data_IF_072414279795
#
_entry.id   IF_072414279795
#
_cell.length_a   1.000
_cell.length_b   1.000
_cell.length_c   1.000
_cell.angle_alpha   90.00
_cell.angle_beta   90.00
_cell.angle_gamma   90.00
#
_symmetry.space_group_name_H-M   'P 1'
#
loop_
_entity.id
_entity.type
_entity.pdbx_description
1 polymer ?
#
# COMPACT_ATOMS: atom_id res chain seq x y z
N UNK A 1 -6.13 2.87 2.02
CA UNK A 1 -6.64 4.70 1.92
C UNK A 1 -5.21 5.27 1.32
N UNK A 2 -3.87 5.01 2.16
CA UNK A 2 -2.75 5.67 2.35
C UNK A 2 -1.93 5.70 1.45
N UNK A 3 -2.12 4.39 0.75
CA UNK A 3 -1.64 3.75 -0.66
C UNK A 3 -1.77 4.78 -1.93
N UNK A 4 -3.34 5.40 -2.51
CA UNK A 4 -3.55 6.22 -3.43
C UNK A 4 -2.93 7.37 -3.42
N UNK A 5 -2.76 7.93 -1.87
CA UNK A 5 -2.36 9.00 -1.47
C UNK A 5 -1.09 9.72 -1.92
N UNK A 6 -0.08 8.97 -1.78
CA UNK A 6 0.87 8.73 -2.34
C UNK A 6 0.97 8.32 -3.64
N UNK A 7 0.55 7.79 -4.48
CA UNK A 7 1.12 7.49 -6.04
C UNK A 7 0.03 8.97 -6.71
N UNK A 8 -1.02 9.31 -6.37
CA UNK A 8 -2.04 10.34 -6.21
C UNK A 8 -0.99 11.75 -6.50
N UNK A 9 -0.31 11.69 -5.07
CA UNK A 9 0.65 13.44 -5.05
C UNK A 9 1.65 13.03 -5.59
N UNK A 10 2.38 12.26 -6.09
CA UNK A 10 3.54 11.73 -6.75
C UNK A 10 3.49 12.05 -8.05
N UNK A 11 2.10 11.57 -8.61
CA UNK A 11 1.84 12.19 -9.84
C UNK A 11 1.63 13.51 -10.49
N UNK A 12 0.59 14.02 -9.38
CA UNK A 12 0.42 15.30 -9.04
C UNK A 12 1.40 16.26 -9.00
N UNK A 13 2.71 16.17 -8.57
CA UNK A 13 3.83 16.75 -8.46
C UNK A 13 4.56 17.08 -9.89
N UNK A 14 4.85 15.74 -10.47
CA UNK A 14 5.47 15.35 -12.10
C UNK A 14 4.27 16.14 -13.01
N UNK A 15 2.97 16.04 -13.13
CA UNK A 15 2.34 16.43 -13.83
C UNK A 15 2.52 18.42 -13.80
N UNK A 16 2.70 18.74 -12.95
CA UNK A 16 2.92 20.16 -12.46
C UNK A 16 4.51 20.52 -12.57
N UNK A 17 5.22 19.63 -12.94
CA UNK A 17 6.88 19.79 -13.30
C UNK A 17 7.00 19.53 -14.65
N UNK A 18 6.58 18.83 -15.19
CA UNK A 18 6.77 18.38 -16.53
C UNK A 18 6.05 19.48 -17.18
N UNK A 19 4.88 20.12 -16.90
CA UNK A 19 4.36 20.99 -17.46
C UNK A 19 4.76 22.34 -17.42
N UNK A 20 5.38 22.59 -16.63
CA UNK A 20 6.26 23.91 -16.51
C UNK A 20 7.34 24.00 -17.29
N UNK A 21 8.43 22.79 -17.45
CA UNK A 21 9.43 22.19 -17.78
C UNK A 21 9.73 22.37 -19.33
N UNK A 22 8.10 21.99 -20.01
CA UNK A 22 7.84 21.64 -21.57
C UNK A 22 6.92 22.99 -22.33
N UNK A 23 6.75 23.98 -20.90
CA UNK A 23 6.23 25.26 -21.08
C UNK A 23 4.35 24.70 -22.05
N UNK A 24 4.09 23.72 -21.75
CA UNK A 24 2.87 22.68 -22.27
C UNK A 24 1.77 23.73 -21.71
N UNK A 25 0.93 24.24 -22.46
CA UNK A 25 -0.71 24.60 -21.68
C UNK A 25 -1.38 23.68 -20.55
N UNK A 26 -1.11 22.51 -21.13
CA UNK A 26 -1.53 21.41 -19.65
C UNK A 26 -0.92 20.26 -20.12
N UNK A 27 -0.83 19.24 -18.86
CA UNK A 27 -0.38 17.80 -18.92
C UNK A 27 -1.49 16.68 -18.00
N UNK A 28 -1.38 15.67 -18.61
CA UNK A 28 -1.46 14.70 -17.57
C UNK A 28 -0.76 13.37 -17.65
N UNK A 29 -0.81 12.54 -16.75
CA UNK A 29 0.02 11.51 -16.42
C UNK A 29 -1.47 10.00 -16.12
N UNK A 30 -1.39 9.54 -17.11
CA UNK A 30 -1.77 8.04 -17.42
C UNK A 30 -1.22 7.09 -17.28
N UNK A 31 -2.24 6.21 -16.42
CA UNK A 31 -1.48 4.58 -15.90
C UNK A 31 -2.30 3.83 -17.00
N UNK A 32 -1.27 2.57 -17.06
CA UNK A 32 -1.88 1.64 -17.90
C UNK A 32 -2.59 0.75 -17.39
N UNK A 33 -3.42 0.22 -17.39
CA UNK A 33 -3.90 -0.96 -16.66
C UNK A 33 -3.50 -2.03 -17.87
N UNK A 34 -3.09 -2.72 -17.91
CA UNK A 34 -2.92 -4.02 -19.10
C UNK A 34 -4.30 -4.82 -18.61
N UNK A 35 -4.46 -5.44 -17.44
CA UNK A 35 -5.30 -6.60 -17.14
C UNK A 35 -6.70 -5.99 -17.67
N UNK A 36 -7.18 -4.73 -17.62
CA UNK A 36 -8.71 -4.33 -18.35
C UNK A 36 -7.96 -3.66 -19.48
N UNK A 37 -7.15 -3.71 -19.97
CA UNK A 37 -6.71 -2.68 -21.18
C UNK A 37 -7.40 -1.19 -21.43
N UNK A 38 -7.19 -0.55 -20.26
CA UNK A 38 -7.80 0.83 -20.05
C UNK A 38 -6.67 1.69 -19.66
N UNK A 39 -6.34 2.93 -19.98
CA UNK A 39 -5.74 3.89 -19.52
C UNK A 39 -6.35 4.99 -17.98
N UNK A 40 -5.57 5.08 -16.90
CA UNK A 40 -6.54 5.73 -15.81
C UNK A 40 -5.69 6.76 -15.76
N UNK A 41 -6.34 7.94 -15.76
CA UNK A 41 -5.79 9.46 -16.07
C UNK A 41 -5.48 9.58 -14.32
N UNK A 42 -4.19 9.28 -13.70
CA UNK A 42 -3.80 9.36 -12.44
C UNK A 42 -3.81 10.83 -11.43
N UNK A 43 -3.17 11.63 -12.50
CA UNK A 43 -3.47 13.12 -12.30
C UNK A 43 -2.96 14.44 -13.42
N UNK A 44 -3.34 15.47 -13.79
CA UNK A 44 -3.45 16.08 -14.20
C UNK A 44 -3.06 18.12 -14.07
N UNK A 45 -2.67 18.31 -14.77
CA UNK A 45 -2.19 19.99 -14.36
C UNK A 45 -2.60 20.71 -15.31
N UNK A 46 -3.45 21.73 -15.53
CA UNK A 46 -4.11 22.95 -16.38
C UNK A 46 -4.75 21.76 -17.45
N UNK A 47 -5.37 20.68 -17.19
CA UNK A 47 -6.75 20.18 -17.87
C UNK A 47 -7.68 20.91 -17.65
N UNK A 48 -8.53 20.91 -19.12
CA UNK A 48 -10.01 21.27 -18.50
C UNK A 48 -10.68 20.47 -17.95
N UNK A 49 -12.14 20.61 -17.27
CA UNK A 49 -12.73 19.63 -16.45
C UNK A 49 -13.32 18.92 -17.58
N UNK A 50 -14.21 19.12 -18.86
CA UNK A 50 -14.45 18.75 -19.85
C UNK A 50 -13.83 17.66 -20.08
N UNK A 51 -12.21 17.28 -19.99
CA UNK A 51 -11.50 16.70 -20.44
C UNK A 51 -11.13 15.68 -19.88
N UNK A 52 -11.33 16.10 -18.53
CA UNK A 52 -10.68 15.28 -17.24
C UNK A 52 -12.01 14.25 -17.05
N UNK A 53 -13.28 14.13 -17.05
CA UNK A 53 -14.82 13.91 -17.05
C UNK A 53 -14.55 12.74 -18.23
N UNK A 54 -14.27 13.18 -19.45
CA UNK A 54 -14.54 12.20 -20.34
C UNK A 54 -13.53 10.99 -20.37
N UNK A 55 -12.18 11.54 -20.17
CA UNK A 55 -10.76 11.11 -20.25
C UNK A 55 -10.36 10.49 -19.22
N UNK A 56 -11.44 10.71 -18.03
CA UNK A 56 -10.75 9.62 -16.47
C UNK A 56 -10.43 8.07 -16.73
N UNK A 57 -10.78 7.36 -17.31
CA UNK A 57 -10.76 5.99 -17.59
C UNK A 57 -11.35 5.86 -19.38
N UNK A 58 -9.61 5.68 -20.09
CA UNK A 58 -9.53 5.14 -21.69
C UNK A 58 -9.69 3.73 -21.76
N UNK A 59 -10.36 3.28 -22.69
CA UNK A 59 -9.70 1.80 -23.78
C UNK A 59 -8.51 2.02 -24.50
N UNK A 60 -7.53 1.02 -24.33
CA UNK A 60 -6.43 0.89 -24.97
C UNK A 60 -6.64 1.12 -26.07
N UNK A 61 -6.22 1.98 -27.10
CA UNK A 61 -6.55 2.04 -28.30
C UNK A 61 -7.48 3.38 -28.76
N UNK A 62 -8.28 3.44 -27.89
CA UNK A 62 -9.88 4.02 -27.92
C UNK A 62 -9.23 5.90 -28.62
N UNK A 63 -7.99 6.02 -28.28
CA UNK A 63 -7.04 7.22 -28.48
C UNK A 63 -5.61 7.54 -28.73
N UNK A 64 -5.44 8.67 -29.81
CA UNK A 64 -3.88 8.33 -30.24
C UNK A 64 -2.91 8.34 -29.10
N UNK A 65 -3.16 9.09 -28.35
CA UNK A 65 -2.60 9.46 -27.23
C UNK A 65 -2.32 8.11 -25.94
N UNK A 66 -3.26 7.41 -26.41
CA UNK A 66 -3.57 6.02 -25.36
C UNK A 66 -3.32 4.69 -25.99
N UNK A 67 -2.53 4.54 -27.49
CA UNK A 67 -2.33 3.58 -28.08
C UNK A 67 -0.96 3.16 -28.27
N UNK A 68 -0.65 1.78 -26.98
CA UNK A 68 0.47 0.86 -27.11
C UNK A 68 0.98 0.53 -28.08
N UNK A 69 2.08 1.30 -28.40
CA UNK A 69 3.05 0.73 -29.79
C UNK A 69 4.15 0.04 -29.09
N UNK A 70 4.51 -1.27 -29.96
CA UNK A 70 5.61 -1.27 -29.30
C UNK A 70 6.74 -1.24 -29.69
N UNK A 71 7.66 -0.37 -28.90
CA UNK A 71 8.78 0.84 -29.40
C UNK A 71 8.61 1.93 -29.40
N UNK A 72 7.39 2.14 -28.39
CA UNK A 72 6.70 3.59 -27.65
C UNK A 72 7.73 4.44 -27.78
N UNK A 73 8.34 5.73 -28.56
CA UNK A 73 9.63 6.52 -28.71
C UNK A 73 8.16 7.91 -28.17
N UNK A 74 8.96 8.74 -27.28
CA UNK A 74 8.43 9.93 -27.63
C UNK A 74 8.12 10.53 -28.58
N UNK A 75 6.57 10.82 -28.88
CA UNK A 75 5.40 11.38 -30.35
C UNK A 75 4.89 12.29 -30.29
N UNK A 76 5.17 13.35 -31.39
CA UNK A 76 4.36 14.82 -31.19
C UNK A 76 2.85 14.38 -32.19
N UNK A 77 1.79 14.46 -31.37
CA UNK A 77 0.15 13.87 -32.32
C UNK A 77 0.08 15.21 -32.63
N UNK A 78 -0.43 15.88 -33.73
CA UNK A 78 -1.32 16.78 -33.91
C UNK A 78 -2.72 16.55 -34.30
N UNK A 79 -3.09 17.33 -33.33
CA UNK A 79 -4.93 17.43 -33.54
C UNK A 79 -5.66 17.54 -34.55
N UNK A 80 -6.36 17.31 -35.41
CA UNK A 80 -7.06 18.08 -36.29
C UNK A 80 -8.17 18.14 -36.29
N UNK A 81 -9.15 19.07 -36.25
CA UNK A 81 -10.90 19.09 -36.50
C UNK A 81 -11.17 18.46 -37.51
N UNK A 82 -10.36 17.89 -38.28
CA UNK A 82 -11.02 17.56 -39.90
C UNK A 82 -10.71 15.74 -39.60
N UNK A 83 -11.40 15.34 -39.56
CA UNK A 83 -11.34 14.26 -40.13
C UNK A 83 -10.71 12.89 -38.72
N UNK A 84 -10.73 13.65 -37.77
CA UNK A 84 -10.22 13.01 -36.45
C UNK A 84 -10.99 12.12 -35.53
N UNK A 85 -11.11 10.70 -35.47
CA UNK A 85 -11.72 9.51 -34.56
C UNK A 85 -12.64 10.45 -33.28
N UNK A 86 -14.34 10.52 -33.35
CA UNK A 86 -14.66 11.11 -32.19
C UNK A 86 -14.38 11.35 -31.14
N UNK A 87 -13.03 10.48 -30.34
CA UNK A 87 -12.62 10.75 -29.13
C UNK A 87 -11.63 12.08 -28.77
N UNK A 88 -10.62 12.48 -30.17
CA UNK A 88 -9.61 13.33 -30.10
C UNK A 88 -10.54 14.31 -30.13
N UNK A 89 -11.85 14.74 -30.40
CA UNK A 89 -12.52 15.97 -31.00
C UNK A 89 -12.89 16.98 -29.26
N UNK A 90 -12.53 16.04 -28.10
CA UNK A 90 -12.71 16.45 -26.94
C UNK A 90 -11.26 17.81 -26.94
N UNK A 91 -10.08 17.15 -27.09
CA UNK A 91 -8.81 17.86 -26.83
C UNK A 91 -8.75 19.11 -28.20
N UNK A 92 -9.76 18.98 -29.28
CA UNK A 92 -9.84 19.92 -30.53
C UNK A 92 -10.83 20.69 -30.15
N UNK A 93 -11.90 20.07 -28.97
CA UNK A 93 -13.00 21.29 -28.64
C UNK A 93 -12.62 22.51 -27.65
N UNK A 94 -11.35 22.11 -26.94
CA UNK A 94 -10.33 22.78 -26.24
C UNK A 94 -9.39 23.81 -26.44
N UNK A 95 -9.20 23.48 -27.52
CA UNK A 95 -8.73 24.16 -28.55
C UNK A 95 -6.75 24.11 -28.28
N UNK A 96 -7.00 22.79 -28.26
CA UNK A 96 -5.26 21.82 -28.25
C UNK A 96 -5.21 21.31 -29.79
N UNK A 97 -3.90 21.82 -30.22
CA UNK A 97 -3.72 21.60 -32.03
C UNK A 97 -2.40 20.43 -31.57
N UNK A 98 -1.83 20.09 -30.58
CA UNK A 98 -0.95 18.98 -30.51
C UNK A 98 -0.78 18.35 -29.25
N UNK A 99 -0.30 17.03 -28.88
CA UNK A 99 -0.25 16.27 -27.94
C UNK A 99 1.30 15.83 -28.20
N UNK A 100 2.64 16.05 -27.03
CA UNK A 100 3.23 15.26 -26.88
C UNK A 100 3.13 13.98 -26.16
N UNK A 101 3.37 12.95 -26.51
CA UNK A 101 3.06 11.60 -25.81
C UNK A 101 4.69 11.11 -25.02
N UNK A 102 4.36 11.09 -24.01
CA UNK A 102 6.07 10.64 -23.27
C UNK A 102 5.79 9.31 -22.56
N UNK A 103 6.05 8.30 -22.99
CA UNK A 103 5.79 6.44 -22.36
C UNK A 103 6.71 6.89 -21.08
N UNK A 104 5.85 6.36 -19.92
CA UNK A 104 6.75 5.70 -18.98
C UNK A 104 7.19 4.19 -19.04
N UNK A 105 8.48 4.24 -19.08
CA UNK A 105 8.03 2.68 -19.18
C UNK A 105 8.73 2.10 -17.49
N UNK A 106 8.88 0.75 -17.25
CA UNK A 106 9.59 0.20 -16.09
C UNK A 106 10.27 -1.11 -17.22
N UNK A 107 11.64 -1.10 -16.96
CA UNK A 107 12.47 -1.92 -18.05
C UNK A 107 11.59 -1.65 -19.15
N UNK A 108 11.45 -3.29 -20.38
CA UNK A 108 10.81 -3.24 -21.65
C UNK A 108 9.15 -2.82 -21.16
N UNK A 109 8.76 -2.84 -20.43
CA UNK A 109 6.99 -2.85 -19.97
C UNK A 109 6.67 -1.49 -19.84
N UNK A 110 5.82 -0.96 -21.03
CA UNK A 110 4.78 0.16 -21.09
C UNK A 110 3.96 0.27 -19.58
N UNK A 111 4.86 1.43 -18.46
CA UNK A 111 3.50 1.07 -18.01
C UNK A 111 2.44 2.33 -17.11
N UNK A 112 3.04 4.14 -18.22
CA UNK A 112 2.01 4.53 -18.46
C UNK A 112 2.38 5.83 -19.58
N UNK A 113 1.85 6.89 -19.44
CA UNK A 113 2.06 7.66 -20.36
C UNK A 113 1.95 9.37 -19.74
N UNK A 114 2.99 10.33 -20.15
CA UNK A 114 2.99 11.78 -19.98
C UNK A 114 2.66 12.14 -21.08
N UNK A 115 1.29 12.69 -20.83
CA UNK A 115 0.85 13.69 -22.03
C UNK A 115 0.94 15.19 -21.76
N UNK A 116 1.37 16.08 -22.67
CA UNK A 116 1.74 17.03 -22.68
C UNK A 116 0.59 18.08 -23.29
N UNK A 117 -0.13 19.17 -23.65
CA UNK A 117 -0.89 19.25 -24.53
C UNK A 117 -0.51 20.95 -24.47
N UNK A 118 -0.43 20.90 -25.98
CA UNK A 118 -0.42 22.55 -27.08
C UNK A 118 -1.57 23.14 -27.59
N UNK A 119 -1.40 24.28 -27.60
CA UNK A 119 -2.49 25.30 -28.23
C UNK A 119 -1.94 25.80 -29.98
N UNK A 120 -0.77 25.18 -29.87
CA UNK A 120 0.03 25.67 -31.19
C UNK A 120 0.69 24.05 -31.37
N UNK A 121 0.76 24.11 -32.58
CA UNK A 121 2.13 23.10 -33.24
C UNK A 121 3.28 23.28 -33.24
N UNK A 122 4.26 22.86 -32.62
CA UNK A 122 5.32 22.80 -31.95
C UNK A 122 6.38 21.79 -32.48
N UNK A 123 7.79 21.88 -33.21
CA UNK A 123 8.42 20.50 -32.87
C UNK A 123 8.72 20.67 -31.98
N UNK A 124 9.19 19.45 -31.53
CA UNK A 124 9.60 18.95 -29.97
C UNK A 124 11.56 18.59 -30.51
N UNK A 125 12.10 19.86 -29.41
CA UNK A 125 13.89 19.96 -29.99
C UNK A 125 13.94 18.03 -29.59
N UNK A 126 15.09 17.49 -29.39
CA UNK A 126 15.97 16.45 -29.03
C UNK A 126 16.60 16.48 -27.73
N UNK A 127 16.57 18.15 -27.20
CA UNK A 127 16.56 18.17 -25.73
C UNK A 127 15.71 17.91 -24.97
N UNK A 128 14.49 18.45 -25.47
CA UNK A 128 13.40 18.16 -24.43
C UNK A 128 12.99 16.94 -24.75
N UNK A 129 12.85 16.27 -25.56
CA UNK A 129 12.86 15.07 -25.85
C UNK A 129 13.61 14.21 -24.55
N UNK A 130 14.61 14.10 -24.54
CA UNK A 130 15.80 13.40 -23.83
C UNK A 130 15.55 14.24 -22.52
N UNK A 131 14.95 15.47 -21.89
CA UNK A 131 14.72 15.84 -20.44
C UNK A 131 13.43 15.13 -20.16
N UNK A 132 12.35 14.48 -21.56
CA UNK A 132 11.31 14.56 -20.82
C UNK A 132 11.43 12.76 -20.85
N UNK A 133 11.67 12.47 -21.31
CA UNK A 133 12.57 11.21 -21.10
C UNK A 133 12.90 10.74 -20.10
N UNK A 134 14.05 11.42 -19.36
CA UNK A 134 14.25 11.40 -18.29
C UNK A 134 13.18 11.25 -17.33
N UNK A 135 12.61 12.32 -16.68
CA UNK A 135 11.36 12.30 -16.35
C UNK A 135 10.85 11.39 -15.94
N UNK A 136 9.96 11.02 -17.19
CA UNK A 136 9.41 9.62 -17.44
C UNK A 136 9.74 8.34 -16.60
N UNK A 137 11.37 8.46 -16.95
CA UNK A 137 12.27 7.24 -16.39
C UNK A 137 12.53 7.27 -14.58
N UNK A 138 12.14 8.39 -14.21
CA UNK A 138 12.26 8.84 -12.71
C UNK A 138 10.61 8.42 -11.89
N UNK A 139 9.89 8.77 -12.97
CA UNK A 139 8.34 8.82 -13.05
C UNK A 139 8.22 6.77 -11.92
N UNK A 140 8.94 6.12 -13.53
CA UNK A 140 8.43 4.71 -13.46
C UNK A 140 9.26 4.15 -12.18
N UNK A 141 11.01 5.00 -12.09
CA UNK A 141 11.78 3.86 -10.81
C UNK A 141 10.91 4.42 -9.82
N UNK A 142 10.34 5.99 -9.26
CA UNK A 142 9.54 6.08 -8.07
C UNK A 142 8.62 5.02 -7.60
N UNK A 143 7.70 4.87 -9.01
CA UNK A 143 6.04 3.72 -8.86
C UNK A 143 6.85 2.48 -8.38
N UNK A 144 7.70 2.41 -9.09
CA UNK A 144 8.31 0.44 -8.58
C UNK A 144 9.14 0.39 -7.34
N UNK A 145 9.87 1.43 -6.85
CA UNK A 145 9.75 1.58 -5.28
C UNK A 145 9.22 1.49 -4.32
N UNK A 146 7.67 2.21 -4.89
CA UNK A 146 6.43 2.60 -4.08
C UNK A 146 5.86 1.25 -3.65
N UNK A 147 5.80 0.09 -5.07
CA UNK A 147 5.38 -0.73 -5.19
C UNK A 147 6.00 -2.18 -4.38
N UNK A 148 7.54 -1.98 -4.72
CA UNK A 148 8.08 -2.78 -3.66
C UNK A 148 8.06 -2.59 -2.01
N UNK A 149 7.95 -1.52 -1.89
CA UNK A 149 7.70 -1.21 -0.43
C UNK A 149 6.86 -1.89 -0.49
N UNK A 150 5.40 -1.46 -0.71
CA UNK A 150 4.18 -1.70 -0.47
C UNK A 150 4.28 -3.86 -0.71
N UNK A 151 4.54 -4.11 -1.35
CA UNK A 151 4.97 -5.87 -1.59
C UNK A 151 5.84 -6.23 -0.40
N UNK A 152 6.85 -5.66 0.31
CA UNK A 152 7.23 -5.52 1.43
C UNK A 152 6.47 -5.74 2.80
N UNK A 153 5.68 -5.11 2.89
CA UNK A 153 5.26 -4.74 3.65
C UNK A 153 3.92 -5.90 4.24
N UNK A 154 3.61 -6.23 2.83
CA UNK A 154 2.47 -7.01 3.27
C UNK A 154 2.71 -8.29 3.13
N UNK A 155 4.12 -9.04 2.81
CA UNK A 155 4.91 -10.17 3.14
C UNK A 155 5.42 -9.68 4.38
N UNK A 156 5.57 -8.92 5.42
CA UNK A 156 6.26 -8.78 6.40
C UNK A 156 4.81 -8.55 7.78
N UNK A 157 4.08 -7.67 7.26
CA UNK A 157 2.41 -8.85 8.05
C UNK A 157 2.02 -10.05 7.98
N UNK A 158 2.55 -10.89 7.02
CA UNK A 158 1.91 -11.95 6.65
C UNK A 158 2.43 -13.20 7.55
N UNK A 159 3.88 -12.65 7.98
CA UNK A 159 5.30 -13.73 7.71
C UNK A 159 4.90 -13.17 9.59
N UNK A 160 4.74 -12.40 10.09
CA UNK A 160 4.51 -12.12 11.51
C UNK A 160 2.93 -12.58 11.83
N UNK A 161 1.56 -12.83 10.71
CA UNK A 161 0.71 -13.53 11.54
C UNK A 161 1.07 -15.26 11.17
N UNK A 162 1.86 -15.44 10.54
CA UNK A 162 2.13 -16.75 10.45
C UNK A 162 3.23 -16.83 11.47
N UNK A 163 3.95 -15.93 12.59
CA UNK A 163 4.47 -16.68 13.16
C UNK A 163 3.57 -16.13 14.42
N UNK A 164 2.79 -15.46 14.74
CA UNK A 164 1.83 -15.43 15.71
C UNK A 164 0.99 -17.08 16.02
N UNK A 165 0.18 -17.45 14.54
CA UNK A 165 -0.16 -18.66 14.46
C UNK A 165 0.24 -19.62 15.42
N UNK A 166 1.71 -19.91 14.84
CA UNK A 166 2.59 -21.14 15.29
C UNK A 166 2.94 -20.86 17.05
N UNK A 167 2.92 -19.87 17.17
CA UNK A 167 3.21 -19.59 19.02
C UNK A 167 2.32 -19.51 19.44
N UNK A 168 0.93 -19.26 19.27
CA UNK A 168 -0.13 -19.59 20.01
C UNK A 168 -0.40 -20.73 19.22
N UNK A 169 -0.39 -21.61 18.86
CA UNK A 169 -0.68 -23.16 18.95
C UNK A 169 0.22 -23.90 19.35
N UNK A 170 1.11 -23.88 19.34
CA UNK A 170 2.11 -24.32 20.25
C UNK A 170 2.14 -23.68 21.62
N UNK A 171 1.57 -23.04 22.15
CA UNK A 171 1.25 -22.53 23.47
C UNK A 171 0.27 -23.43 23.81
N UNK A 172 -0.76 -23.17 23.22
CA UNK A 172 -2.06 -24.41 23.61
C UNK A 172 -1.76 -25.53 23.32
N UNK A 173 -1.20 -26.66 22.22
CA UNK A 173 -1.07 -27.03 22.62
C UNK A 173 -0.15 -27.82 24.02
N UNK A 174 0.80 -27.08 24.35
CA UNK A 174 1.38 -27.41 25.57
C UNK A 174 0.54 -27.48 26.76
N UNK A 175 -0.15 -26.35 26.38
CA UNK A 175 -0.74 -26.13 27.89
C UNK A 175 -1.90 -27.59 27.52
N UNK A 176 -2.27 -28.17 26.55
CA UNK A 176 -3.69 -29.11 26.34
C UNK A 176 -3.09 -30.63 26.96
N UNK A 177 -1.55 -30.38 26.38
CA UNK A 177 -0.97 -32.04 26.80
C UNK A 177 -0.43 -31.68 28.07
N UNK A 178 -0.52 -30.90 28.98
CA UNK A 178 -0.30 -30.94 30.46
C UNK A 178 -1.67 -31.29 30.93
N UNK A 179 -2.91 -30.81 30.58
CA UNK A 179 -3.74 -31.03 30.96
C UNK A 179 -4.43 -32.31 31.27
N UNK A 180 -4.00 -32.54 29.99
CA UNK A 180 -4.52 -34.23 29.69
C UNK A 180 -3.89 -35.26 30.58
N UNK A 181 -2.31 -35.16 30.67
CA UNK A 181 -1.31 -36.02 31.32
C UNK A 181 -2.35 -35.71 33.08
N UNK A 182 -2.20 -34.42 33.60
CA UNK A 182 -3.02 -34.59 34.76
C UNK A 182 -4.17 -34.71 35.19
N UNK A 183 -5.16 -34.97 34.14
CA UNK A 183 -6.58 -35.52 34.21
C UNK A 183 -6.18 -37.04 34.58
N UNK A 184 -4.70 -37.87 33.85
CA UNK A 184 -4.62 -39.12 33.40
C UNK A 184 -4.17 -39.45 35.14
N UNK A 185 -3.25 -38.78 35.73
CA UNK A 185 -3.28 -39.09 37.15
C UNK A 185 -4.28 -38.47 38.07
N UNK A 186 -5.18 -37.63 38.47
CA UNK A 186 -6.58 -37.31 39.02
C UNK A 186 -7.18 -38.73 38.51
N UNK A 187 -7.49 -39.05 37.52
CA UNK A 187 -8.06 -40.78 37.31
C UNK A 187 -7.62 -41.81 37.87
N UNK A 188 -6.06 -41.83 38.04
CA UNK A 188 -5.45 -42.69 39.08
C UNK A 188 -5.84 -42.32 40.28
N UNK A 189 -5.63 -41.43 40.83
CA UNK A 189 -6.03 -41.04 42.25
C UNK A 189 -6.99 -41.03 43.33
N UNK A 190 -8.15 -40.54 42.32
CA UNK A 190 -9.38 -41.41 42.85
C UNK A 190 -9.81 -42.75 42.47
N UNK A 191 -9.11 -43.76 42.12
CA UNK A 191 -9.01 -45.23 41.73
C UNK A 191 -8.43 -45.93 42.91
N UNK A 192 -7.12 -44.94 43.45
CA UNK A 192 -6.60 -45.26 44.67
C UNK A 192 -7.22 -44.96 46.13
N UNK A 193 -8.16 -44.12 45.83
CA UNK A 193 -9.02 -43.54 47.00
C UNK A 193 -8.14 -42.81 48.51
N UNK A 194 -6.93 -42.17 47.61
CA UNK A 194 -5.91 -41.61 48.57
C UNK A 194 -6.42 -39.79 48.39
N UNK A 195 -7.15 -39.39 49.86
CA UNK A 195 -7.44 -37.75 49.27
C UNK A 195 -6.54 -36.63 49.68
N UNK A 196 -5.45 -37.20 49.77
CA UNK A 196 -4.08 -36.38 50.30
C UNK A 196 -3.92 -36.20 47.91
N UNK A 197 -3.43 -36.81 48.02
CA UNK A 197 -2.88 -37.31 46.05
C UNK A 197 -4.34 -36.46 45.45
N UNK A 198 -5.68 -36.68 45.56
CA UNK A 198 -6.49 -36.25 44.77
C UNK A 198 -6.78 -34.40 44.71
N UNK A 199 -5.71 -34.06 46.09
CA UNK A 199 -5.91 -32.71 46.78
C UNK A 199 -4.79 -32.00 45.90
N UNK A 200 -4.10 -32.03 46.22
CA UNK A 200 -2.23 -32.29 45.55
C UNK A 200 -2.96 -32.03 43.89
N UNK A 201 -3.51 -33.16 43.27
CA UNK A 201 -3.19 -33.10 41.44
C UNK A 201 -4.80 -32.22 40.98
N UNK A 202 -5.33 -32.14 41.51
CA UNK A 202 -6.52 -30.61 42.06
C UNK A 202 -6.02 -29.42 41.81
N UNK A 203 -5.01 -29.38 42.77
CA UNK A 203 -4.06 -27.76 43.14
C UNK A 203 -2.75 -27.82 41.64
N UNK A 204 -2.59 -28.94 41.11
CA UNK A 204 -1.55 -28.61 40.33
C UNK A 204 -2.40 -28.47 38.73
N UNK A 205 -3.35 -28.67 38.64
CA UNK A 205 -4.65 -28.66 37.66
C UNK A 205 -5.25 -27.01 37.62
N UNK A 206 -5.51 -26.93 39.06
CA UNK A 206 -5.53 -25.35 38.98
C UNK A 206 -4.41 -24.37 38.63
N UNK A 207 -3.08 -24.47 39.27
CA UNK A 207 -1.64 -23.80 39.43
C UNK A 207 -2.04 -23.78 37.46
N UNK A 208 -1.84 -24.85 36.85
CA UNK A 208 -1.18 -24.86 35.34
C UNK A 208 -2.58 -24.59 34.56
N UNK A 209 -3.88 -24.11 35.13
CA UNK A 209 -5.16 -23.84 33.88
C UNK A 209 -4.37 -22.31 33.94
N UNK A 210 -3.97 -22.09 35.42
CA UNK A 210 -3.65 -20.06 35.85
C UNK A 210 -2.82 -19.71 35.06
N UNK A 211 -1.83 -20.31 34.45
CA UNK A 211 -0.58 -19.96 34.02
C UNK A 211 -0.94 -20.09 32.56
N UNK A 212 -1.50 -21.35 31.76
CA UNK A 212 -1.44 -21.30 30.44
C UNK A 212 -2.04 -20.23 30.15
N UNK A 213 -3.39 -19.93 31.02
CA UNK A 213 -4.63 -18.95 30.64
C UNK A 213 -3.31 -17.35 30.74
N UNK A 214 -2.62 -17.43 31.57
CA UNK A 214 -1.49 -15.98 32.14
C UNK A 214 -0.46 -15.94 30.42
N UNK A 215 -0.27 -16.76 30.24
CA UNK A 215 1.16 -17.18 29.24
C UNK A 215 -0.02 -16.67 27.04
N UNK A 216 -0.93 -17.24 27.23
CA UNK A 216 -2.18 -16.97 26.02
C UNK A 216 -2.45 -14.91 26.38
N UNK A 217 -2.47 -15.05 27.68
CA UNK A 217 -3.11 -13.09 27.35
C UNK A 217 -1.63 -12.96 27.09
N UNK A 218 -0.41 -12.80 27.88
CA UNK A 218 0.60 -12.36 27.46
C UNK A 218 1.02 -12.22 26.10
N UNK A 219 0.86 -13.28 25.15
CA UNK A 219 0.86 -13.52 23.89
C UNK A 219 -0.41 -12.44 22.87
N UNK A 220 -1.37 -12.38 23.56
CA UNK A 220 -2.37 -11.49 22.74
C UNK A 220 -1.64 -10.41 23.30
N UNK A 221 -1.24 -9.23 24.14
CA UNK A 221 -1.33 -8.23 24.44
C UNK A 221 0.07 -7.73 23.60
N UNK A 222 1.26 -8.79 23.75
CA UNK A 222 2.23 -8.94 23.08
C UNK A 222 1.91 -8.32 21.46
N UNK A 223 1.45 -9.13 21.12
CA UNK A 223 1.01 -8.84 19.59
C UNK A 223 -0.36 -7.60 19.21
N UNK A 224 -1.12 -7.73 20.43
CA UNK A 224 -1.73 -6.42 19.87
C UNK A 224 -1.17 -4.64 20.19
N UNK A 225 0.29 -4.76 21.02
CA UNK A 225 1.22 -3.49 20.61
C UNK A 225 2.14 -3.74 20.17
N UNK A 226 2.23 -4.74 19.05
CA UNK A 226 3.05 -4.60 18.17
C UNK A 226 2.29 -4.14 16.75
N UNK A 227 1.39 -4.19 16.61
CA UNK A 227 0.30 -4.38 15.18
C UNK A 227 -0.10 -2.55 15.22
N UNK A 228 0.16 -2.00 16.45
CA UNK A 228 -0.32 -0.39 17.01
C UNK A 228 0.85 0.48 16.51
N UNK A 229 1.96 -0.02 16.07
CA UNK A 229 3.16 0.63 16.02
C UNK A 229 3.23 2.20 15.66
N UNK A 230 2.22 2.65 15.58
CA UNK A 230 2.12 4.77 15.20
C UNK A 230 1.30 5.42 16.57
N UNK A 231 1.42 4.16 17.61
CA UNK A 231 0.75 5.17 18.88
C UNK A 231 1.68 4.66 20.19
N UNK A 232 3.01 4.78 20.03
CA UNK A 232 4.02 3.97 21.72
C UNK A 232 3.39 4.72 22.73
N UNK A 233 3.18 5.61 23.10
CA UNK A 233 2.58 6.51 24.41
C UNK A 233 1.16 5.93 24.56
N UNK A 234 0.31 5.75 23.92
CA UNK A 234 -0.93 5.23 24.88
C UNK A 234 -0.61 3.82 24.70
N UNK A 235 -0.01 2.93 24.25
CA UNK A 235 -0.02 1.68 24.41
C UNK A 235 0.92 1.36 26.02
N UNK A 236 2.07 1.83 26.50
CA UNK A 236 3.19 2.32 27.19
C UNK A 236 1.91 2.69 28.34
N UNK A 237 1.19 3.90 28.05
CA UNK A 237 0.14 4.60 29.01
C UNK A 237 -0.84 3.21 29.92
N UNK A 238 -1.25 2.52 28.76
CA UNK A 238 -1.82 1.40 29.06
C UNK A 238 -1.05 0.21 30.29
N UNK A 239 -0.12 -0.15 29.63
CA UNK A 239 0.77 -0.97 29.96
C UNK A 239 1.40 -0.57 31.71
N UNK A 240 1.85 1.27 32.15
CA UNK A 240 1.92 1.44 33.00
C UNK A 240 0.24 0.91 34.05
N UNK A 241 -0.71 1.56 33.46
CA UNK A 241 -1.95 1.73 34.40
C UNK A 241 -1.96 -0.20 34.67
N UNK A 242 -1.90 -0.98 33.67
CA UNK A 242 -1.34 -2.02 34.21
C UNK A 242 -1.01 -2.34 35.19
N UNK A 243 0.29 -2.31 35.35
CA UNK A 243 1.04 -2.78 36.25
C UNK A 243 1.21 -1.81 37.52
N UNK A 244 0.92 -0.48 37.39
CA UNK A 244 0.13 -0.15 38.74
C UNK A 244 -0.58 -0.67 39.62
N UNK A 245 -1.79 -1.05 38.87
CA UNK A 245 -3.00 -2.06 39.44
C UNK A 245 -2.88 -3.56 40.04
N UNK A 246 -1.33 -3.90 39.11
CA UNK A 246 -1.26 -5.07 39.63
C UNK A 246 -0.39 -4.83 41.04
N UNK A 247 0.64 -3.83 41.13
CA UNK A 247 1.87 -3.93 42.04
C UNK A 247 1.34 -3.26 43.23
N UNK A 248 0.47 -2.10 42.98
CA UNK A 248 0.20 -0.90 44.19
C UNK A 248 1.07 0.23 43.89
N UNK A 249 1.80 0.29 42.90
CA UNK A 249 2.89 1.09 42.35
C UNK A 249 2.81 2.31 41.77
N UNK A 250 2.67 3.92 42.34
CA UNK A 250 2.45 4.60 40.98
C UNK A 250 4.01 4.71 40.14
N UNK A 251 3.27 5.03 38.99
CA UNK A 251 4.05 4.97 37.75
C UNK A 251 4.22 6.71 36.94
N UNK A 252 4.94 6.85 36.52
CA UNK A 252 5.33 8.69 35.77
C UNK A 252 5.64 8.36 34.33
N UNK A 253 5.14 8.48 33.14
CA UNK A 253 5.64 8.48 32.03
C UNK A 253 5.42 9.94 31.94
N UNK A 254 6.96 10.08 31.40
CA UNK A 254 6.99 11.47 30.62
C UNK A 254 7.79 10.78 29.17
N UNK A 255 6.85 11.91 28.38
CA UNK A 255 7.29 11.76 26.83
C UNK A 255 8.07 12.98 26.27
N UNK A 256 9.23 12.89 25.95
CA UNK A 256 10.22 13.86 25.31
C UNK A 256 10.05 13.18 23.50
N UNK A 257 9.33 14.25 22.83
CA UNK A 257 9.50 14.26 21.67
C UNK A 257 8.60 14.87 20.74
N UNK A 258 9.72 15.66 20.07
CA UNK A 258 8.47 16.25 18.65
C UNK A 258 7.67 14.97 17.70
#
# INVERSE_FOLDING_TARGET
>A
MARADTLEALAQGIARQVRQVARADASAVRWSDEANRKYLLLASDCLPQSVIDEEHCIPTGDCLCGQPQSGAMTRVIPIHPEGTPSRLAHCAREGFESVVSVPVRLHERLVGEINLFYRDTRPLADEDRVLLETIASHLAGAIESLRAAALQRETAVAEERSFIARELHDSIAQSLAFLKIQLGLLRSDIRSADPARIEKTLAELDAGVHESLGDVRELLVHFRTRTNAEDIAPALKTTLQKFEHQTGLTTHLDIEGE
#
